data_IF_405129162895
#
_entry.id   IF_405129162895
#
_cell.length_a   1.000
_cell.length_b   1.000
_cell.length_c   1.000
_cell.angle_alpha   90.00
_cell.angle_beta   90.00
_cell.angle_gamma   90.00
#
_symmetry.space_group_name_H-M   'P 1'
#
loop_
_entity.id
_entity.type
_entity.pdbx_description
1 polymer ?
#
# COMPACT_ATOMS: atom_id res chain seq x y z
N UNK A 1 6.01 -70.72 18.15
CA UNK A 1 7.09 -70.42 17.06
C UNK A 1 7.27 -68.28 17.94
N UNK A 2 8.93 -68.35 18.30
CA UNK A 2 9.80 -67.33 18.59
C UNK A 2 9.17 -65.76 18.48
N UNK A 3 8.95 -65.25 19.95
CA UNK A 3 10.07 -64.84 20.85
C UNK A 3 11.23 -63.66 20.08
N UNK A 4 11.08 -62.51 20.73
CA UNK A 4 12.33 -61.38 20.79
C UNK A 4 12.00 -59.99 20.78
N UNK A 5 11.48 -59.31 21.88
CA UNK A 5 12.17 -58.81 22.92
C UNK A 5 12.57 -57.60 22.58
N UNK A 6 13.05 -56.78 23.39
CA UNK A 6 13.15 -55.01 23.73
C UNK A 6 14.27 -54.59 23.26
N UNK A 7 14.70 -53.30 22.73
CA UNK A 7 15.63 -52.54 22.73
C UNK A 7 15.76 -51.05 23.06
N UNK A 8 15.99 -50.76 24.77
CA UNK A 8 15.94 -49.65 25.49
C UNK A 8 16.68 -48.27 24.64
N UNK A 9 16.49 -47.23 24.42
CA UNK A 9 16.67 -45.73 24.73
C UNK A 9 18.23 -45.82 24.62
N UNK A 10 18.49 -44.25 25.52
CA UNK A 10 18.53 -43.41 24.51
C UNK A 10 19.93 -42.56 24.38
N UNK A 11 20.50 -41.52 23.97
CA UNK A 11 21.20 -40.21 24.21
C UNK A 11 21.49 -39.40 23.25
N UNK A 12 21.57 -37.59 23.48
CA UNK A 12 22.43 -37.11 23.49
C UNK A 12 23.37 -36.33 22.22
N UNK A 13 23.07 -35.31 21.96
CA UNK A 13 23.84 -34.23 20.92
C UNK A 13 22.90 -33.17 20.32
N UNK A 14 22.90 -32.10 20.89
CA UNK A 14 23.73 -30.98 21.15
C UNK A 14 23.96 -30.42 19.73
N UNK A 15 23.17 -29.19 19.65
CA UNK A 15 23.54 -27.77 19.74
C UNK A 15 22.97 -26.92 18.62
N UNK A 16 21.84 -26.09 19.53
CA UNK A 16 22.56 -24.69 20.16
C UNK A 16 22.00 -23.42 19.24
N UNK A 17 21.10 -22.70 19.41
CA UNK A 17 20.70 -21.61 19.08
C UNK A 17 21.29 -20.42 19.78
N UNK A 18 21.83 -19.06 19.14
CA UNK A 18 22.28 -18.41 19.64
C UNK A 18 21.23 -17.10 18.95
N UNK A 19 19.83 -16.47 19.71
CA UNK A 19 19.70 -15.08 19.85
C UNK A 19 20.79 -14.61 19.95
N UNK A 20 21.27 -13.70 20.00
CA UNK A 20 22.44 -12.32 20.81
C UNK A 20 22.02 -11.24 19.94
N UNK A 21 20.83 -10.29 20.19
CA UNK A 21 21.16 -9.07 20.10
C UNK A 21 22.33 -8.63 20.96
N UNK A 22 23.06 -8.37 20.04
CA UNK A 22 24.56 -7.48 21.27
C UNK A 22 24.72 -5.87 20.64
N UNK A 23 23.92 -5.11 21.26
CA UNK A 23 24.12 -3.57 21.02
C UNK A 23 25.30 -3.67 22.20
N UNK A 24 26.23 -3.28 21.17
CA UNK A 24 27.67 -2.78 20.91
C UNK A 24 27.38 -1.18 20.53
N UNK A 25 27.17 -0.06 21.08
CA UNK A 25 27.31 0.87 21.23
C UNK A 25 28.49 1.38 21.32
N UNK A 26 29.56 1.10 20.73
CA UNK A 26 30.86 1.82 20.69
C UNK A 26 30.31 3.53 20.33
N UNK A 27 30.78 4.38 21.28
CA UNK A 27 30.75 5.72 21.33
C UNK A 27 31.60 6.38 20.62
N UNK A 28 31.54 6.74 19.48
CA UNK A 28 32.43 7.43 18.67
C UNK A 28 32.00 8.77 19.32
N UNK A 29 33.02 8.92 20.42
CA UNK A 29 32.91 10.34 20.44
C UNK A 29 33.32 11.84 19.38
N UNK A 30 32.70 12.50 19.22
CA UNK A 30 33.00 13.52 18.68
C UNK A 30 34.02 14.00 18.63
N UNK A 31 35.32 13.63 17.79
CA UNK A 31 36.19 14.52 17.11
C UNK A 31 35.57 15.09 16.33
N UNK A 32 35.01 16.57 16.43
CA UNK A 32 34.84 17.48 15.45
C UNK A 32 36.31 17.73 14.15
N UNK A 33 36.13 16.42 13.54
CA UNK A 33 36.65 16.22 12.51
C UNK A 33 35.64 16.70 11.09
N UNK A 34 36.06 17.88 10.28
CA UNK A 34 35.56 18.43 9.14
C UNK A 34 34.96 17.56 8.76
N UNK A 35 33.86 17.57 8.39
CA UNK A 35 33.16 16.04 8.16
C UNK A 35 33.56 16.36 5.82
N UNK A 36 34.73 15.32 5.89
CA UNK A 36 35.16 14.70 4.19
C UNK A 36 34.23 14.05 4.52
N UNK A 37 33.36 14.50 3.38
CA UNK A 37 32.44 13.90 2.24
C UNK A 37 33.41 12.65 1.48
N UNK A 38 32.79 10.90 1.82
CA UNK A 38 33.83 10.51 0.67
C UNK A 38 34.39 10.62 -0.46
N UNK A 39 33.43 11.16 -0.92
CA UNK A 39 33.59 11.83 -2.84
C UNK A 39 33.26 13.11 -2.31
N UNK A 40 34.54 13.56 -2.35
CA UNK A 40 34.14 15.47 -3.00
C UNK A 40 34.08 15.87 -3.90
N UNK A 41 32.69 16.65 -4.03
CA UNK A 41 32.47 17.04 -5.79
C UNK A 41 33.51 18.27 -6.15
N UNK A 42 33.50 17.73 -7.15
CA UNK A 42 35.10 18.46 -7.59
C UNK A 42 34.80 20.33 -7.89
N UNK A 43 36.07 20.83 -7.30
CA UNK A 43 36.41 22.43 -7.55
C UNK A 43 36.32 23.46 -8.87
N UNK A 44 36.80 22.34 -9.88
CA UNK A 44 37.16 22.81 -11.02
C UNK A 44 35.74 23.43 -12.16
N UNK A 45 35.40 24.44 -13.00
CA UNK A 45 34.28 24.59 -13.78
C UNK A 45 33.68 24.08 -14.45
N UNK A 46 34.60 22.84 -14.98
CA UNK A 46 33.77 22.29 -16.08
C UNK A 46 34.62 20.75 -15.63
N UNK A 47 34.08 19.67 -14.42
CA UNK A 47 34.38 18.55 -14.33
C UNK A 47 33.77 17.39 -14.96
N UNK A 48 35.17 16.73 -15.58
CA UNK A 48 35.04 15.95 -16.93
C UNK A 48 33.85 14.84 -15.82
N UNK A 49 32.83 14.32 -16.46
CA UNK A 49 31.93 12.43 -15.82
C UNK A 49 32.83 12.04 -15.52
N UNK A 50 34.27 11.19 -15.64
CA UNK A 50 34.80 10.79 -14.87
C UNK A 50 35.19 11.07 -13.71
N UNK A 51 35.76 12.62 -13.21
CA UNK A 51 36.14 13.10 -12.23
C UNK A 51 35.08 13.28 -11.43
N UNK A 52 33.67 13.60 -11.98
CA UNK A 52 32.65 13.41 -10.58
C UNK A 52 32.55 12.34 -10.30
N UNK A 53 32.79 11.33 -10.63
CA UNK A 53 32.47 10.03 -10.13
C UNK A 53 33.63 9.19 -9.65
N UNK A 54 34.77 10.37 -10.07
CA UNK A 54 36.15 9.20 -9.00
C UNK A 54 36.58 7.78 -9.40
N UNK A 55 36.28 7.68 -10.85
CA UNK A 55 36.18 6.36 -11.78
C UNK A 55 37.40 6.26 -12.96
N UNK A 56 38.12 5.61 -12.97
CA UNK A 56 38.51 5.64 -13.71
C UNK A 56 38.02 5.43 -15.66
N UNK A 57 38.22 5.90 -16.53
CA UNK A 57 37.82 5.59 -17.99
C UNK A 57 37.53 4.38 -18.23
N UNK A 58 38.36 3.33 -17.76
CA UNK A 58 38.27 2.05 -17.79
C UNK A 58 37.73 1.67 -17.05
N UNK A 59 36.28 1.82 -16.33
CA UNK A 59 35.60 1.36 -15.15
C UNK A 59 34.43 0.67 -15.95
N UNK A 60 33.65 -0.44 -15.41
CA UNK A 60 32.85 -0.73 -15.80
C UNK A 60 31.68 -0.33 -15.62
N UNK A 61 30.19 -0.64 -15.86
CA UNK A 61 29.15 0.16 -16.23
C UNK A 61 28.68 -0.55 -14.99
N UNK A 62 28.83 -1.75 -14.22
CA UNK A 62 28.49 -2.07 -12.98
C UNK A 62 28.79 -1.25 -11.69
N UNK A 63 29.94 -0.15 -11.57
CA UNK A 63 30.79 0.27 -11.45
C UNK A 63 30.23 1.85 -11.24
N UNK A 64 30.24 2.33 -12.33
CA UNK A 64 29.13 3.47 -12.41
C UNK A 64 28.19 3.82 -12.28
N UNK A 65 27.36 2.63 -12.27
CA UNK A 65 26.34 2.49 -11.65
C UNK A 65 25.79 2.00 -10.19
N UNK A 66 27.05 1.39 -9.72
CA UNK A 66 27.08 1.92 -7.86
C UNK A 66 27.30 2.78 -7.47
N UNK A 67 28.52 3.68 -8.26
CA UNK A 67 29.09 4.78 -7.90
C UNK A 67 27.87 5.86 -7.79
N UNK A 68 27.20 6.09 -9.29
CA UNK A 68 25.79 6.64 -9.60
C UNK A 68 25.12 6.80 -7.80
N UNK A 69 24.33 5.64 -7.47
CA UNK A 69 23.77 5.33 -6.41
C UNK A 69 24.52 5.75 -4.94
N UNK A 70 25.72 6.00 -4.98
CA UNK A 70 26.38 6.26 -4.01
C UNK A 70 26.39 7.84 -3.30
N UNK A 71 26.62 8.56 -4.90
CA UNK A 71 26.75 9.93 -4.70
C UNK A 71 24.89 10.51 -4.56
N UNK A 72 24.35 9.97 -5.08
CA UNK A 72 22.92 10.51 -5.24
C UNK A 72 22.24 10.19 -3.60
N UNK A 73 22.63 9.23 -3.27
CA UNK A 73 22.26 9.48 -1.54
C UNK A 73 23.21 10.41 -0.89
N UNK A 74 24.38 11.28 -1.45
CA UNK A 74 25.30 11.81 -0.53
C UNK A 74 24.61 13.21 -0.61
N UNK A 75 24.43 13.39 -2.32
CA UNK A 75 23.98 14.47 -2.82
C UNK A 75 22.58 15.06 -3.28
N UNK A 76 21.87 14.11 -2.76
CA UNK A 76 20.25 14.26 -2.76
C UNK A 76 19.84 15.69 -2.04
N UNK A 77 19.27 16.60 -2.66
CA UNK A 77 18.68 17.99 -2.09
C UNK A 77 18.03 17.33 -0.39
N UNK A 78 17.42 16.24 -0.41
CA UNK A 78 16.71 16.15 1.00
C UNK A 78 17.75 15.00 1.56
N UNK A 79 18.94 15.21 1.35
CA UNK A 79 19.82 14.14 2.60
C UNK A 79 20.52 15.36 3.66
N UNK A 80 20.34 14.54 4.44
CA UNK A 80 21.27 15.57 5.43
C UNK A 80 22.93 16.30 5.49
N UNK A 81 23.28 15.40 4.68
CA UNK A 81 24.67 16.63 3.88
C UNK A 81 24.57 17.50 3.76
N UNK A 82 23.20 17.53 2.92
CA UNK A 82 22.66 19.17 1.65
C UNK A 82 21.84 19.82 2.72
N UNK A 83 22.00 19.78 3.72
CA UNK A 83 21.06 20.72 4.81
C UNK A 83 22.12 21.93 4.76
N UNK A 84 22.97 21.90 5.28
CA UNK A 84 24.33 22.74 5.71
C UNK A 84 24.76 22.99 4.22
N UNK A 85 24.59 22.87 3.12
CA UNK A 85 24.83 24.07 1.59
C UNK A 85 24.09 24.48 0.89
N UNK A 86 23.56 25.79 0.58
CA UNK A 86 22.74 26.34 -0.36
C UNK A 86 21.90 25.65 -1.03
N UNK A 87 21.05 25.94 -1.09
CA UNK A 87 20.21 24.72 -1.87
C UNK A 87 20.16 24.80 -3.85
N UNK A 88 20.65 25.95 -4.45
CA UNK A 88 20.72 26.29 -5.11
C UNK A 88 22.02 25.54 -5.73
N UNK A 89 23.26 24.99 -4.43
CA UNK A 89 24.43 24.42 -5.14
C UNK A 89 24.34 22.85 -5.01
N UNK A 90 23.53 22.51 -3.93
CA UNK A 90 23.02 20.98 -3.92
C UNK A 90 22.42 21.05 -5.17
N UNK A 91 21.34 21.57 -5.74
CA UNK A 91 20.54 21.17 -7.03
C UNK A 91 21.47 21.54 -7.86
N UNK A 92 22.52 22.20 -7.93
CA UNK A 92 23.64 22.21 -9.45
C UNK A 92 24.64 21.05 -9.56
N UNK A 93 24.98 20.60 -7.94
CA UNK A 93 25.59 19.71 -7.62
C UNK A 93 24.76 18.11 -8.30
N UNK A 94 23.91 18.00 -8.08
CA UNK A 94 22.76 17.22 -8.31
C UNK A 94 22.88 16.50 -9.90
N UNK A 95 22.00 17.60 -10.40
CA UNK A 95 22.02 18.09 -11.81
C UNK A 95 23.39 17.81 -12.70
N UNK A 96 24.51 17.67 -12.08
CA UNK A 96 26.09 17.60 -13.03
C UNK A 96 26.28 16.15 -12.82
N UNK A 97 25.81 15.91 -11.73
CA UNK A 97 26.20 14.08 -11.26
C UNK A 97 24.91 13.30 -12.19
N UNK A 98 23.71 13.83 -12.26
CA UNK A 98 22.48 13.00 -13.57
C UNK A 98 23.35 13.03 -14.89
N UNK A 99 23.87 14.20 -15.36
CA UNK A 99 24.30 14.58 -16.82
C UNK A 99 25.59 13.43 -16.98
N UNK A 100 26.38 13.78 -15.77
CA UNK A 100 27.20 12.77 -16.18
C UNK A 100 26.72 11.63 -16.12
N UNK A 101 26.08 10.77 -15.24
CA UNK A 101 25.80 9.40 -15.16
C UNK A 101 25.02 9.54 -16.80
N UNK A 102 24.28 10.13 -17.30
CA UNK A 102 23.68 9.90 -18.27
C UNK A 102 24.74 10.23 -20.19
N UNK A 103 25.88 10.77 -19.89
CA UNK A 103 27.24 10.97 -20.80
C UNK A 103 27.91 9.57 -20.47
N UNK A 104 27.64 9.14 -19.40
CA UNK A 104 28.60 7.87 -19.61
C UNK A 104 27.63 6.30 -19.74
N UNK A 105 26.21 6.65 -19.88
CA UNK A 105 25.63 5.44 -20.30
C UNK A 105 25.28 5.09 -21.78
N UNK A 106 25.58 6.59 -22.16
CA UNK A 106 24.87 6.90 -23.93
C UNK A 106 23.98 7.27 -23.89
N UNK A 107 23.14 7.22 -22.82
CA UNK A 107 21.60 8.16 -22.64
C UNK A 107 21.46 9.79 -22.94
N UNK A 108 22.86 10.18 -23.33
CA UNK A 108 23.05 11.70 -23.30
C UNK A 108 22.49 11.80 -24.58
N UNK A 109 22.51 10.81 -25.70
CA UNK A 109 22.19 11.35 -27.09
C UNK A 109 20.92 11.42 -27.48
N UNK A 110 19.95 10.80 -26.36
CA UNK A 110 18.39 10.84 -26.76
C UNK A 110 18.00 11.71 -25.66
N UNK A 111 18.73 12.74 -24.07
CA UNK A 111 18.26 13.27 -23.39
C UNK A 111 19.13 14.69 -23.77
N UNK A 112 20.05 14.53 -24.62
CA UNK A 112 20.71 15.96 -24.94
C UNK A 112 19.26 16.94 -25.56
N UNK A 113 18.68 16.28 -26.49
CA UNK A 113 17.51 17.04 -26.58
C UNK A 113 16.03 16.50 -26.01
N UNK A 114 16.43 17.28 -24.50
CA UNK A 114 15.80 17.52 -23.15
C UNK A 114 15.75 18.45 -22.21
N UNK A 115 17.07 19.68 -22.99
CA UNK A 115 17.46 20.50 -22.32
C UNK A 115 17.17 22.25 -22.78
N UNK A 116 15.90 22.78 -22.70
CA UNK A 116 15.12 23.81 -23.55
C UNK A 116 15.19 23.58 -24.76
N UNK A 117 15.76 23.06 -25.38
CA UNK A 117 15.73 23.01 -26.66
C UNK A 117 14.39 22.10 -27.50
N UNK A 118 14.23 21.09 -26.00
CA UNK A 118 13.16 20.19 -26.60
C UNK A 118 11.79 20.77 -26.70
N UNK A 119 11.50 22.05 -25.33
CA UNK A 119 10.49 22.91 -25.08
C UNK A 119 10.50 23.47 -26.30
N UNK A 120 11.36 24.45 -26.63
CA UNK A 120 11.39 24.98 -28.15
C UNK A 120 10.71 24.40 -29.58
N UNK A 121 11.53 22.94 -29.55
CA UNK A 121 10.79 22.33 -30.64
C UNK A 121 9.25 22.09 -30.51
N UNK A 122 9.05 21.22 -29.17
CA UNK A 122 7.73 21.17 -29.09
C UNK A 122 6.96 22.30 -29.31
N UNK A 123 7.31 23.16 -28.92
CA UNK A 123 6.41 24.51 -29.15
C UNK A 123 6.68 24.81 -30.46
N UNK A 124 7.76 24.98 -31.24
CA UNK A 124 7.77 25.39 -32.87
C UNK A 124 6.66 24.16 -33.57
N UNK A 125 7.03 23.10 -32.87
CA UNK A 125 5.94 22.06 -33.89
C UNK A 125 4.29 22.14 -33.24
N UNK A 126 3.73 22.40 -32.21
CA UNK A 126 2.83 23.03 -31.88
C UNK A 126 1.89 23.97 -32.80
N UNK A 127 2.94 24.66 -32.81
CA UNK A 127 2.79 26.31 -33.78
C UNK A 127 2.67 25.94 -35.17
N UNK A 128 3.10 25.39 -35.77
CA UNK A 128 3.16 24.44 -37.26
C UNK A 128 1.70 23.51 -37.12
N UNK A 129 1.52 22.69 -36.37
CA UNK A 129 0.12 22.11 -36.21
C UNK A 129 -0.84 23.05 -36.15
N UNK A 130 -0.73 23.84 -35.49
CA UNK A 130 -2.04 24.63 -34.99
C UNK A 130 -2.20 25.53 -36.27
N UNK A 131 -1.22 26.24 -36.90
CA UNK A 131 -1.13 27.32 -38.42
C UNK A 131 -1.76 26.03 -39.58
N UNK A 132 -1.69 25.06 -39.61
CA UNK A 132 -2.28 24.05 -40.38
C UNK A 132 -3.55 23.94 -40.21
N UNK A 133 -4.25 23.52 -38.98
CA UNK A 133 -5.37 23.55 -38.31
C UNK A 133 -6.30 24.62 -38.97
N UNK A 134 -5.04 25.88 -38.52
CA UNK A 134 -6.01 27.44 -39.23
C UNK A 134 -5.92 27.51 -40.40
N UNK A 135 -5.05 27.06 -41.02
CA UNK A 135 -4.96 26.94 -43.01
C UNK A 135 -6.19 26.08 -43.05
N UNK A 136 -6.90 24.76 -42.59
CA UNK A 136 -7.36 24.55 -42.90
C UNK A 136 -8.46 24.52 -42.81
N UNK A 137 -9.02 25.39 -41.65
CA UNK A 137 -10.02 25.93 -41.19
C UNK A 137 -10.54 27.31 -42.26
N UNK A 138 -9.47 27.74 -42.52
CA UNK A 138 -9.56 29.48 -43.08
C UNK A 138 -9.94 28.85 -44.51
N UNK A 139 -9.39 27.35 -45.16
CA UNK A 139 -9.94 26.83 -46.83
C UNK A 139 -11.65 26.51 -46.41
N UNK A 140 -11.71 25.72 -45.08
CA UNK A 140 -13.21 25.51 -45.33
C UNK A 140 -13.97 26.97 -45.04
N UNK A 141 -13.47 27.96 -44.84
CA UNK A 141 -14.50 29.06 -44.52
C UNK A 141 -14.55 29.85 -45.60
N UNK A 142 -13.97 29.85 -46.49
CA UNK A 142 -13.35 30.51 -47.64
C UNK A 142 -14.08 29.88 -49.47
N UNK A 143 -13.82 28.26 -49.54
CA UNK A 143 -14.29 27.30 -50.40
C UNK A 143 -15.70 26.80 -50.18
N UNK A 144 -16.26 26.65 -48.91
CA UNK A 144 -18.11 26.78 -48.88
C UNK A 144 -17.30 25.17 -49.05
N UNK A 145 -17.23 24.27 -48.56
CA UNK A 145 -17.34 22.89 -49.00
C UNK A 145 -18.25 22.34 -48.14
N UNK A 146 -19.36 21.52 -49.07
CA UNK A 146 -20.19 20.84 -48.68
C UNK A 146 -20.43 20.31 -46.96
N UNK A 147 -20.96 20.91 -46.56
CA UNK A 147 -20.58 20.46 -44.87
C UNK A 147 -21.50 18.95 -44.84
N UNK A 148 -20.43 18.10 -44.95
CA UNK A 148 -21.05 16.56 -44.88
C UNK A 148 -21.46 16.54 -42.84
N UNK A 149 -22.69 16.29 -42.72
CA UNK A 149 -23.08 16.39 -41.15
C UNK A 149 -22.30 15.41 -40.20
N UNK A 150 -21.30 14.91 -40.94
CA UNK A 150 -20.80 13.30 -40.38
C UNK A 150 -20.25 14.88 -38.91
N UNK A 151 -19.52 15.54 -38.74
CA UNK A 151 -19.26 16.02 -37.21
C UNK A 151 -20.69 16.20 -36.08
N UNK A 152 -21.60 16.45 -36.47
CA UNK A 152 -23.08 16.45 -35.83
C UNK A 152 -23.48 15.13 -35.06
N UNK A 153 -22.86 14.20 -36.06
CA UNK A 153 -23.09 12.58 -36.53
C UNK A 153 -22.74 11.85 -35.31
N UNK A 154 -21.35 12.23 -35.98
CA UNK A 154 -20.58 11.36 -34.60
C UNK A 154 -20.54 12.17 -33.04
N UNK A 155 -20.64 13.06 -32.76
CA UNK A 155 -20.63 13.27 -31.62
C UNK A 155 -21.94 12.49 -31.18
N UNK A 156 -23.52 12.58 -31.83
CA UNK A 156 -24.29 12.07 -31.67
C UNK A 156 -24.51 10.40 -31.52
N UNK A 157 -23.68 9.75 -32.34
CA UNK A 157 -23.08 8.12 -32.36
C UNK A 157 -22.65 8.15 -31.28
N UNK A 158 -21.19 8.31 -30.60
CA UNK A 158 -20.04 8.72 -29.58
C UNK A 158 -21.38 8.76 -27.95
N UNK A 159 -22.57 9.67 -27.69
CA UNK A 159 -23.41 9.75 -26.69
C UNK A 159 -24.47 8.48 -26.87
N UNK A 160 -25.02 7.95 -28.00
CA UNK A 160 -25.25 6.76 -28.06
C UNK A 160 -24.57 5.60 -28.00
N UNK A 161 -23.31 5.36 -28.02
CA UNK A 161 -22.49 4.19 -27.88
C UNK A 161 -22.23 4.07 -26.26
N UNK A 162 -21.91 5.57 -25.83
CA UNK A 162 -21.89 5.76 -24.41
C UNK A 162 -22.99 5.28 -23.37
N UNK A 163 -24.03 5.98 -24.11
CA UNK A 163 -25.33 5.54 -23.45
C UNK A 163 -25.78 4.12 -23.27
N UNK A 164 -25.28 3.08 -24.42
CA UNK A 164 -25.69 1.56 -24.65
C UNK A 164 -24.78 0.98 -23.66
N UNK A 165 -23.59 1.74 -24.11
CA UNK A 165 -21.98 1.00 -23.00
C UNK A 165 -22.63 0.84 -21.59
N UNK A 166 -22.52 1.99 -20.81
CA UNK A 166 -23.73 2.25 -19.47
C UNK A 166 -24.18 1.66 -19.36
N UNK A 167 -25.51 1.50 -19.94
CA UNK A 167 -26.56 0.74 -19.79
C UNK A 167 -26.72 -0.98 -19.72
N UNK A 168 -25.70 -1.53 -20.38
CA UNK A 168 -25.07 -2.49 -20.67
C UNK A 168 -24.48 -3.37 -19.32
N UNK A 169 -23.59 -2.62 -19.07
CA UNK A 169 -22.70 -2.75 -17.76
C UNK A 169 -23.38 -2.63 -16.23
N UNK A 170 -24.43 -1.56 -16.14
CA UNK A 170 -25.50 -1.49 -15.40
C UNK A 170 -26.58 -3.04 -15.50
N UNK A 171 -27.14 -3.02 -16.06
CA UNK A 171 -27.64 -4.84 -16.91
C UNK A 171 -27.45 -5.80 -16.14
N UNK A 172 -25.81 -6.37 -16.45
CA UNK A 172 -25.02 -7.02 -16.36
C UNK A 172 -24.28 -6.93 -15.00
N UNK A 173 -24.51 -5.82 -14.39
CA UNK A 173 -23.55 -5.88 -12.74
C UNK A 173 -25.14 -5.58 -11.51
N UNK A 174 -25.81 -5.11 -12.20
CA UNK A 174 -27.33 -4.77 -11.00
C UNK A 174 -27.79 -5.78 -10.50
N UNK A 175 -27.81 -7.64 -11.14
CA UNK A 175 -28.66 -8.59 -10.16
C UNK A 175 -27.38 -9.17 -9.26
N UNK A 176 -26.36 -9.02 -9.52
CA UNK A 176 -25.44 -9.45 -8.77
C UNK A 176 -25.03 -8.50 -7.47
N UNK A 177 -25.16 -6.94 -7.95
CA UNK A 177 -25.38 -6.71 -6.64
C UNK A 177 -26.96 -6.45 -6.01
N UNK A 178 -27.59 -6.56 -6.56
CA UNK A 178 -29.28 -6.77 -5.78
C UNK A 178 -28.86 -8.32 -5.06
N UNK A 179 -28.53 -9.64 -5.61
CA UNK A 179 -28.49 -10.72 -5.13
C UNK A 179 -27.35 -10.75 -3.54
N UNK A 180 -26.31 -9.67 -3.66
CA UNK A 180 -25.33 -9.33 -2.48
C UNK A 180 -26.12 -8.89 -1.31
N UNK A 181 -27.08 -7.45 -1.58
CA UNK A 181 -27.76 -7.17 -0.74
C UNK A 181 -28.98 -7.71 0.02
N UNK A 182 -29.68 -8.86 -0.44
CA UNK A 182 -30.39 -10.06 -0.10
C UNK A 182 -29.68 -11.06 0.73
N UNK A 183 -27.92 -11.58 0.37
CA UNK A 183 -27.62 -12.46 0.91
C UNK A 183 -27.30 -11.68 2.61
N UNK A 184 -27.26 -10.90 2.65
CA UNK A 184 -26.62 -9.80 3.91
C UNK A 184 -28.03 -9.62 4.85
N UNK A 185 -29.27 -9.46 3.89
CA UNK A 185 -30.03 -9.29 5.34
C UNK A 185 -30.57 -10.43 5.14
N UNK A 186 -30.53 -11.56 4.75
CA UNK A 186 -30.82 -13.10 5.37
C UNK A 186 -30.07 -13.40 6.26
N UNK A 187 -29.14 -13.19 6.45
CA UNK A 187 -28.05 -13.65 7.58
C UNK A 187 -28.67 -13.02 9.28
N UNK A 188 -29.08 -11.70 8.96
CA UNK A 188 -28.90 -10.06 10.10
C UNK A 188 -30.74 -10.96 10.67
N UNK A 189 -31.83 -11.22 9.70
CA UNK A 189 -33.29 -11.97 9.81
C UNK A 189 -32.79 -13.06 10.43
N UNK A 190 -31.78 -14.01 10.19
CA UNK A 190 -31.54 -15.73 11.14
C UNK A 190 -30.99 -15.37 12.34
N UNK A 191 -30.38 -14.22 12.12
CA UNK A 191 -29.12 -14.04 13.51
C UNK A 191 -30.43 -13.79 14.44
N UNK A 192 -31.40 -12.64 13.90
CA UNK A 192 -32.23 -12.08 14.70
C UNK A 192 -33.43 -13.18 15.17
N UNK A 193 -34.27 -14.15 14.49
CA UNK A 193 -34.73 -15.09 15.06
C UNK A 193 -34.05 -15.83 15.94
N UNK A 194 -33.15 -16.50 15.56
CA UNK A 194 -32.23 -17.54 16.68
C UNK A 194 -31.92 -16.53 18.01
N UNK A 195 -32.02 -15.27 18.05
CA UNK A 195 -31.60 -14.50 19.26
C UNK A 195 -33.17 -14.42 20.03
N UNK A 196 -34.32 -14.62 19.00
CA UNK A 196 -35.78 -14.48 19.71
C UNK A 196 -35.88 -15.38 20.40
N UNK A 197 -35.52 -16.74 19.81
CA UNK A 197 -35.69 -18.15 20.28
C UNK A 197 -34.89 -18.23 21.18
N UNK A 198 -33.29 -17.99 21.48
CA UNK A 198 -33.22 -18.74 23.00
C UNK A 198 -33.51 -17.30 24.03
N UNK A 199 -33.93 -16.49 23.54
CA UNK A 199 -34.55 -15.21 24.32
C UNK A 199 -36.02 -16.14 24.98
N UNK A 200 -36.57 -16.36 24.65
CA UNK A 200 -37.78 -17.39 24.84
C UNK A 200 -37.59 -18.78 25.36
N UNK A 201 -36.60 -19.46 25.27
CA UNK A 201 -36.10 -20.44 25.73
C UNK A 201 -35.64 -20.28 27.52
N UNK A 202 -34.59 -19.62 27.78
CA UNK A 202 -33.87 -18.86 28.55
C UNK A 202 -35.26 -18.09 29.68
N UNK A 203 -36.38 -17.40 28.79
CA UNK A 203 -37.39 -17.40 30.00
C UNK A 203 -38.49 -18.52 30.39
N UNK A 204 -38.31 -19.40 29.58
CA UNK A 204 -38.96 -20.86 30.27
C UNK A 204 -38.45 -21.69 30.86
N UNK A 205 -36.94 -21.55 31.00
CA UNK A 205 -35.72 -22.25 31.89
C UNK A 205 -36.02 -21.99 33.16
N UNK A 206 -35.79 -20.23 33.07
CA UNK A 206 -36.09 -19.23 34.35
C UNK A 206 -37.15 -19.90 35.08
N UNK A 207 -38.32 -19.73 34.10
CA UNK A 207 -39.33 -19.98 34.71
C UNK A 207 -39.62 -21.47 35.74
N UNK A 208 -38.94 -22.63 34.97
CA UNK A 208 -39.15 -23.76 35.45
C UNK A 208 -38.20 -23.90 36.92
N UNK A 209 -37.03 -23.07 36.46
CA UNK A 209 -36.11 -23.11 37.82
C UNK A 209 -36.74 -22.59 39.27
N UNK A 210 -37.62 -21.33 38.93
CA UNK A 210 -38.15 -20.51 39.72
C UNK A 210 -39.15 -21.98 40.50
N UNK A 211 -40.23 -22.47 39.69
CA UNK A 211 -40.92 -23.10 40.35
C UNK A 211 -40.28 -24.52 40.75
N UNK A 212 -39.57 -25.26 40.36
CA UNK A 212 -38.07 -25.85 41.66
C UNK A 212 -37.99 -25.47 42.25
N UNK A 213 -37.27 -24.37 42.55
CA UNK A 213 -37.32 -23.48 43.64
C UNK A 213 -38.19 -23.39 45.19
N UNK A 214 -39.66 -22.89 44.65
CA UNK A 214 -40.64 -22.54 44.49
C UNK A 214 -41.21 -24.91 46.00
N UNK A 215 -41.18 -25.29 44.85
CA UNK A 215 -41.46 -26.66 45.54
C UNK A 215 -40.63 -27.22 46.66
N UNK A 216 -39.78 -26.58 46.63
CA UNK A 216 -38.51 -26.93 47.89
C UNK A 216 -38.59 -26.56 48.87
N UNK A 217 -38.92 -25.03 48.69
CA UNK A 217 -38.96 -24.06 49.94
C UNK A 217 -40.73 -24.85 50.66
N UNK A 218 -41.40 -24.97 49.69
CA UNK A 218 -43.18 -25.63 50.24
C UNK A 218 -42.50 -27.03 51.09
N UNK A 219 -41.92 -27.99 50.77
CA UNK A 219 -41.72 -29.27 51.16
C UNK A 219 -40.82 -28.92 52.40
N UNK A 220 -39.86 -27.86 52.58
CA UNK A 220 -39.28 -27.57 53.70
C UNK A 220 -40.16 -26.88 54.94
N UNK A 221 -40.77 -25.71 54.44
CA UNK A 221 -41.81 -25.56 55.07
C UNK A 221 -42.80 -26.07 56.01
N UNK A 222 -43.21 -27.51 55.35
CA UNK A 222 -44.18 -28.44 55.56
C UNK A 222 -43.67 -29.05 56.92
N UNK A 223 -42.34 -29.52 56.17
CA UNK A 223 -41.40 -30.54 56.99
C UNK A 223 -41.44 -29.79 58.66
N UNK A 224 -40.65 -28.46 58.51
CA UNK A 224 -40.26 -28.10 59.42
C UNK A 224 -42.18 -27.84 60.42
N UNK A 225 -42.56 -27.18 59.95
CA UNK A 225 -44.01 -27.49 60.41
C UNK A 225 -44.62 -28.61 61.45
N UNK A 226 -44.33 -29.67 60.98
CA UNK A 226 -44.42 -31.26 61.37
C UNK A 226 -43.76 -31.17 62.60
N UNK A 227 -42.55 -31.05 62.19
CA UNK A 227 -41.11 -31.26 63.47
C UNK A 227 -41.99 -29.96 64.87
N UNK A 228 -42.53 -29.08 64.19
CA UNK A 228 -42.79 -28.25 65.29
C UNK A 228 -44.00 -28.73 66.40
N UNK A 229 -44.76 -29.28 65.64
CA UNK A 229 -45.99 -30.05 65.97
C UNK A 229 -45.38 -30.96 67.10
N UNK A 230 -44.71 -32.03 66.14
CA UNK A 230 -43.83 -33.11 67.01
C UNK A 230 -43.44 -32.34 68.81
N UNK A 231 -42.83 -31.47 68.61
CA UNK A 231 -42.30 -30.82 69.90
C UNK A 231 -43.17 -30.12 70.30
N UNK A 232 -44.37 -29.70 70.48
CA UNK A 232 -45.97 -28.92 71.03
C UNK A 232 -46.70 -30.28 71.59
N UNK A 233 -46.56 -31.73 70.98
CA UNK A 233 -47.49 -32.56 71.45
C UNK A 233 -46.60 -33.46 72.35
N UNK A 234 -45.27 -33.23 72.40
CA UNK A 234 -44.24 -34.44 73.31
C UNK A 234 -44.18 -33.55 74.85
N UNK A 235 -44.34 -31.80 74.64
CA UNK A 235 -44.54 -30.96 75.98
C UNK A 235 -45.99 -30.83 76.50
N UNK A 236 -46.70 -31.09 76.17
CA UNK A 236 -48.42 -31.38 76.55
C UNK A 236 -48.64 -32.79 77.00
#
# INVERSE_FOLDING_TARGET
MSLGVLGARPLLGCTHIPASFNLNTILHTRLASTSSSPYPFPQVQNPSPWQIFHLQPSASQQDIKARYYALVRLYHPDAPACRTVPPDLAHRRFQAIRAAYDSLTGKSHHRAHGSAHDTDDLWRELAARRRQHERRQAYRRAHGVPEWDAASDDMKKDRILFAVGCLAVVVGVAPAFANWTEHREAKHRVAAANLTAARGEAREFAAARREGIRSRMQEERIAAAKLAAEESSRDA
#
